data_IF_165280423326
#
_entry.id   IF_165280423326
#
_cell.length_a   1.000
_cell.length_b   1.000
_cell.length_c   1.000
_cell.angle_alpha   90.00
_cell.angle_beta   90.00
_cell.angle_gamma   90.00
#
_symmetry.space_group_name_H-M   'P 1'
#
loop_
_entity.id
_entity.type
_entity.pdbx_description
1 polymer ?
#
# COMPACT_ATOMS: atom_id res chain seq x y z
N UNK A 1 2.70 -0.03 -17.55
CA UNK A 1 2.08 0.48 -15.73
C UNK A 1 1.72 1.66 -16.49
N UNK A 2 0.30 2.08 -17.18
CA UNK A 2 -0.35 3.15 -17.71
C UNK A 2 -1.32 3.50 -16.31
N UNK A 3 -1.72 2.64 -15.35
CA UNK A 3 -2.74 3.56 -14.54
C UNK A 3 -1.44 4.27 -13.14
N UNK A 4 -0.04 3.34 -12.95
CA UNK A 4 0.40 3.88 -12.25
C UNK A 4 1.25 5.20 -12.68
N UNK A 5 1.61 5.53 -14.24
CA UNK A 5 2.25 6.47 -14.60
C UNK A 5 1.01 7.91 -14.49
N UNK A 6 -0.06 7.51 -14.34
CA UNK A 6 -1.71 8.82 -14.04
C UNK A 6 -1.47 8.95 -13.02
N UNK A 7 -1.34 7.98 -11.97
CA UNK A 7 -1.52 8.48 -10.59
C UNK A 7 -0.24 8.87 -9.73
N UNK A 8 0.95 8.63 -10.40
CA UNK A 8 2.13 9.39 -10.48
C UNK A 8 2.51 10.62 -10.26
N UNK A 9 1.80 11.13 -11.84
CA UNK A 9 1.55 12.26 -12.56
C UNK A 9 1.01 13.24 -11.48
N UNK A 10 -0.57 12.49 -11.47
CA UNK A 10 -1.32 13.31 -10.31
C UNK A 10 -0.77 13.80 -8.91
N UNK A 11 -0.31 12.98 -8.58
CA UNK A 11 0.97 13.70 -7.10
C UNK A 11 1.71 14.43 -7.42
N UNK A 12 2.51 14.71 -8.28
CA UNK A 12 3.71 15.48 -8.42
C UNK A 12 3.93 16.95 -8.06
N UNK A 13 4.76 17.35 -7.23
CA UNK A 13 4.42 18.19 -6.42
C UNK A 13 3.72 18.40 -5.52
N UNK A 14 2.93 17.55 -4.89
CA UNK A 14 2.52 17.38 -3.41
C UNK A 14 3.23 16.17 -2.42
N UNK A 15 2.80 16.81 -1.68
CA UNK A 15 3.52 15.45 0.16
C UNK A 15 3.57 14.26 -0.13
N UNK A 16 2.55 13.60 -0.91
CA UNK A 16 2.21 12.04 -1.21
C UNK A 16 3.22 11.75 -2.92
N UNK A 17 3.57 10.44 -2.12
CA UNK A 17 4.12 9.69 -3.05
C UNK A 17 3.61 8.07 -3.25
N UNK A 18 3.90 8.11 -4.53
CA UNK A 18 3.33 6.91 -5.12
C UNK A 18 4.01 5.38 -4.71
N UNK A 19 3.89 4.40 -4.12
CA UNK A 19 4.48 3.30 -4.04
C UNK A 19 3.71 1.95 -4.90
N UNK A 20 4.40 1.21 -5.54
CA UNK A 20 4.43 -0.07 -6.20
C UNK A 20 5.06 -1.33 -5.76
N UNK A 21 4.64 -2.49 -5.66
CA UNK A 21 4.56 -3.78 -5.39
C UNK A 21 6.41 -3.68 -5.97
N UNK A 22 7.19 -4.52 -5.45
CA UNK A 22 6.96 -5.15 -3.89
C UNK A 22 6.98 -3.86 -3.12
N UNK A 23 6.28 -3.89 -2.27
CA UNK A 23 6.17 -2.83 -0.87
C UNK A 23 5.38 -3.01 0.19
N UNK A 24 5.95 -3.20 1.23
CA UNK A 24 4.94 -4.20 2.54
C UNK A 24 4.17 -3.04 3.31
N UNK A 25 2.95 -3.02 3.66
CA UNK A 25 2.19 -2.38 4.63
C UNK A 25 2.51 -3.40 5.94
N UNK A 26 3.13 -3.00 6.95
CA UNK A 26 3.43 -3.53 8.47
C UNK A 26 2.02 -3.17 8.93
N UNK A 27 1.40 -4.18 10.12
CA UNK A 27 -0.28 -4.05 11.00
C UNK A 27 1.05 -4.57 12.23
N UNK A 28 0.97 -3.84 13.19
CA UNK A 28 1.81 -4.68 14.57
C UNK A 28 0.41 -4.72 15.33
N UNK A 29 0.82 -5.44 16.07
CA UNK A 29 -0.45 -5.81 17.70
C UNK A 29 -0.06 -4.84 18.66
N UNK A 30 -0.99 -4.52 19.46
CA UNK A 30 -0.55 -3.95 20.95
C UNK A 30 0.61 -3.98 21.35
N UNK A 31 1.40 -5.10 21.41
CA UNK A 31 2.65 -5.11 22.00
C UNK A 31 3.30 -4.65 20.49
N UNK A 32 3.32 -4.24 19.59
CA UNK A 32 4.27 -3.40 18.58
C UNK A 32 4.57 -4.86 17.71
N UNK A 33 4.58 -5.98 17.67
CA UNK A 33 5.14 -6.86 17.61
C UNK A 33 3.78 -6.66 15.60
N UNK A 34 5.02 -7.03 14.52
CA UNK A 34 4.02 -7.30 13.11
C UNK A 34 3.40 -8.40 13.21
N UNK A 35 1.97 -8.18 13.35
CA UNK A 35 0.80 -9.45 13.02
C UNK A 35 0.40 -9.83 11.70
N UNK A 36 0.93 -8.55 10.54
CA UNK A 36 0.00 -8.86 9.20
C UNK A 36 0.95 -7.56 8.55
N UNK A 37 1.43 -8.64 7.48
CA UNK A 37 1.58 -7.75 6.26
C UNK A 37 1.27 -8.18 4.99
N UNK A 38 0.71 -6.80 4.71
CA UNK A 38 0.04 -6.75 3.16
C UNK A 38 0.70 -5.94 2.17
N UNK A 39 0.72 -6.61 0.82
CA UNK A 39 0.99 -5.94 -0.21
C UNK A 39 0.04 -5.52 -1.45
N UNK A 40 -0.40 -4.52 -1.32
CA UNK A 40 -1.03 -3.91 -2.77
C UNK A 40 -0.12 -3.40 -3.76
N UNK A 41 -0.90 -3.45 -5.11
CA UNK A 41 -0.68 -3.70 -6.10
C UNK A 41 0.38 -2.06 -6.04
N UNK A 42 -0.39 -0.94 -5.80
CA UNK A 42 0.01 0.55 -5.32
C UNK A 42 -0.76 1.19 -4.06
N UNK A 43 0.08 1.95 -3.66
CA UNK A 43 -0.37 2.88 -2.58
C UNK A 43 -0.03 4.25 -2.48
N UNK A 44 -0.39 5.18 -1.91
CA UNK A 44 -0.01 6.09 -1.55
C UNK A 44 -0.06 6.91 -0.15
N UNK A 45 0.97 7.51 -0.03
CA UNK A 45 1.54 7.80 1.36
C UNK A 45 1.46 9.20 1.17
N UNK A 46 1.22 10.00 1.75
CA UNK A 46 1.39 11.38 2.05
C UNK A 46 2.28 11.50 3.54
N UNK A 47 2.29 10.99 4.29
CA UNK A 47 2.82 11.21 5.82
C UNK A 47 4.31 10.28 5.45
N UNK A 48 5.21 11.01 5.40
CA UNK A 48 6.67 10.09 5.39
C UNK A 48 6.88 9.47 7.37
N UNK A 49 6.47 10.06 8.07
CA UNK A 49 6.33 9.47 9.32
C UNK A 49 6.13 7.58 9.27
N UNK A 50 5.26 7.45 8.54
CA UNK A 50 4.82 5.90 7.82
C UNK A 50 5.93 5.35 7.38
N UNK A 51 6.75 5.69 7.00
CA UNK A 51 7.84 5.06 6.17
C UNK A 51 8.84 4.37 6.78
N UNK A 52 9.45 3.27 7.05
CA UNK A 52 10.53 3.01 7.40
C UNK A 52 11.51 2.08 6.01
N UNK A 53 12.64 1.83 6.34
CA UNK A 53 13.63 0.89 5.45
C UNK A 53 13.02 -0.59 4.97
N UNK A 54 11.32 -0.58 6.08
CA UNK A 54 11.50 -1.93 5.37
C UNK A 54 9.37 -2.30 4.76
N UNK A 55 9.21 -0.51 4.84
CA UNK A 55 7.63 -0.41 4.15
C UNK A 55 7.19 0.34 5.15
N UNK A 56 5.76 0.65 4.94
CA UNK A 56 4.65 1.36 5.70
C UNK A 56 4.45 0.65 6.77
N UNK A 57 4.20 1.68 8.02
CA UNK A 57 3.77 1.26 9.32
C UNK A 57 2.36 1.43 9.22
N UNK A 58 1.79 0.64 9.22
CA UNK A 58 0.09 1.01 9.13
C UNK A 58 -0.79 1.18 8.01
N UNK A 59 -1.93 2.00 7.85
CA UNK A 59 -2.77 2.05 6.34
C UNK A 59 -1.90 3.33 5.61
N UNK A 60 -2.18 3.35 4.53
CA UNK A 60 -1.29 4.27 3.34
C UNK A 60 -2.74 5.50 3.07
N UNK A 61 -2.70 6.20 2.95
CA UNK A 61 -3.70 7.31 2.58
C UNK A 61 -4.29 6.33 1.34
N UNK A 62 -4.09 5.97 0.34
CA UNK A 62 -5.06 5.27 -0.82
C UNK A 62 -4.42 3.81 -0.76
N UNK A 63 -4.99 2.98 -1.13
CA UNK A 63 -4.53 1.46 -1.72
C UNK A 63 -4.93 1.42 -3.12
N UNK A 64 -4.68 0.61 -4.00
CA UNK A 64 -5.29 0.28 -5.41
C UNK A 64 -4.28 -0.77 -5.59
N UNK A 65 -5.62 -1.74 -5.82
CA UNK A 65 -5.45 -3.34 -6.04
C UNK A 65 -6.25 -3.86 -7.61
N UNK A 66 -5.64 -4.01 -8.24
CA UNK A 66 -5.78 -4.44 -9.77
C UNK A 66 -6.06 -5.81 -9.99
N UNK A 67 -7.52 -6.17 -9.52
CA UNK A 67 -7.91 -7.58 -9.84
C UNK A 67 -7.58 -7.89 -10.96
N UNK A 68 -7.35 -9.22 -11.10
CA UNK A 68 -7.02 -10.49 -11.68
C UNK A 68 -8.17 -11.09 -11.67
N UNK A 69 -8.64 -11.69 -12.66
CA UNK A 69 -9.78 -12.47 -12.86
C UNK A 69 -9.97 -14.08 -12.00
N UNK A 70 -8.70 -14.55 -11.91
CA UNK A 70 -8.55 -15.63 -11.36
C UNK A 70 -8.39 -15.72 -10.30
N UNK A 71 -7.86 -14.63 -9.25
CA UNK A 71 -7.65 -14.02 -7.33
C UNK A 71 -8.31 -13.04 -7.18
N UNK A 72 -9.38 -12.17 -7.64
CA UNK A 72 -9.83 -11.25 -7.10
C UNK A 72 -10.64 -11.21 -5.80
N UNK A 73 -10.91 -12.68 -5.21
CA UNK A 73 -11.66 -12.81 -4.47
C UNK A 73 -10.18 -12.59 -2.97
N UNK A 74 -9.18 -13.18 -3.24
CA UNK A 74 -7.97 -13.15 -2.58
C UNK A 74 -7.51 -12.26 -2.48
N UNK A 75 -7.02 -11.44 -3.50
CA UNK A 75 -6.39 -9.86 -3.56
C UNK A 75 -7.24 -8.97 -2.51
N UNK A 76 -8.41 -9.14 -3.14
CA UNK A 76 -9.36 -8.38 -2.19
C UNK A 76 -9.42 -8.32 -0.46
N UNK A 77 -9.38 -10.08 0.42
CA UNK A 77 -9.46 -10.23 1.34
C UNK A 77 -7.89 -9.75 1.85
N UNK A 78 -7.11 -9.89 1.65
CA UNK A 78 -6.29 -9.64 1.77
C UNK A 78 -5.73 -8.29 2.66
N UNK A 79 -6.41 -7.15 1.65
CA UNK A 79 -6.19 -5.63 1.97
C UNK A 79 -7.17 -5.17 2.99
N UNK A 80 -8.86 -6.15 2.88
CA UNK A 80 -9.61 -6.02 4.17
C UNK A 80 -9.69 -6.68 5.39
N UNK A 81 -8.53 -7.22 5.47
CA UNK A 81 -8.40 -8.39 6.95
C UNK A 81 -7.20 -7.51 7.56
N UNK A 82 -6.52 -6.89 7.19
CA UNK A 82 -5.20 -6.25 7.81
C UNK A 82 -5.85 -4.93 8.80
#
# INVERSE_FOLDING_TARGET
MKLTLRVAQKFEGHQCELYAVPFDMHFPDESGNIKTVVQPDLCVICDPQKLDNRGCLGAPDLVVEILSPNNSKAQTASLILA
#
